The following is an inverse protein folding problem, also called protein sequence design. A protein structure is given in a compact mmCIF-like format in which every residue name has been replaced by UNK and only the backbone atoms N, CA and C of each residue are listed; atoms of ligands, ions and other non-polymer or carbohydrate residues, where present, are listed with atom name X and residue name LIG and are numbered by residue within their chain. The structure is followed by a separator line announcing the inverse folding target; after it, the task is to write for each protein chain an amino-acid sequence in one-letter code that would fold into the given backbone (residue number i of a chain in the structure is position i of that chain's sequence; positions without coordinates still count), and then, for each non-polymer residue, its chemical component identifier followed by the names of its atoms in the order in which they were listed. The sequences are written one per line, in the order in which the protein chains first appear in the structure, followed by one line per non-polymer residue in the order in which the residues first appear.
data_IF_664738594500
#
_entry.id   IF_664738594500
#
_cell.length_a   1.000
_cell.length_b   1.000
_cell.length_c   1.000
_cell.angle_alpha   90.00
_cell.angle_beta   90.00
_cell.angle_gamma   90.00
#
_symmetry.space_group_name_H-M   'P 1'
#
loop_
_entity.id
_entity.type
_entity.pdbx_description
1 polymer ?
#
# COMPACT_ATOMS: atom_id res chain seq x y z
N UNK A 1 -39.86 29.17 -29.06
CA UNK A 1 -39.30 28.04 -29.01
C UNK A 1 -37.91 28.22 -28.93
N UNK A 2 -37.11 28.20 -27.24
CA UNK A 2 -35.77 28.37 -26.69
C UNK A 2 -35.24 27.61 -25.80
N UNK A 3 -34.85 27.00 -26.69
CA UNK A 3 -34.36 25.36 -26.04
C UNK A 3 -33.02 25.52 -24.55
N UNK A 4 -33.60 24.52 -23.45
CA UNK A 4 -32.95 24.79 -22.20
C UNK A 4 -31.02 24.20 -22.75
N UNK A 5 -30.12 24.51 -22.49
CA UNK A 5 -28.99 24.27 -22.64
C UNK A 5 -28.23 24.25 -21.37
N UNK A 6 -28.82 23.22 -20.18
CA UNK A 6 -28.20 23.20 -19.12
C UNK A 6 -26.51 22.77 -19.48
N UNK A 7 -25.28 23.53 -18.71
CA UNK A 7 -23.98 22.94 -19.21
C UNK A 7 -23.92 21.76 -18.55
N UNK A 8 -23.38 20.59 -19.28
CA UNK A 8 -22.85 19.13 -18.93
C UNK A 8 -21.56 19.50 -18.05
N UNK A 9 -21.99 19.18 -16.71
CA UNK A 9 -21.09 19.29 -15.58
C UNK A 9 -19.98 17.46 -16.21
N UNK A 10 -19.27 17.84 -17.07
CA UNK A 10 -17.96 16.71 -16.97
C UNK A 10 -17.31 16.24 -16.01
N UNK A 11 -17.92 15.03 -15.41
CA UNK A 11 -17.25 13.98 -14.35
C UNK A 11 -16.37 13.93 -14.84
N UNK A 12 -14.89 14.42 -15.04
CA UNK A 12 -13.53 14.16 -15.53
C UNK A 12 -12.75 13.52 -13.68
N UNK A 13 -13.15 12.23 -13.92
CA UNK A 13 -13.00 11.26 -13.13
C UNK A 13 -11.15 11.42 -13.12
N UNK A 14 -10.56 12.50 -12.85
CA UNK A 14 -9.14 12.59 -12.80
C UNK A 14 -8.85 11.84 -11.35
N UNK A 15 -8.52 10.89 -11.51
CA UNK A 15 -7.54 9.73 -10.37
C UNK A 15 -6.34 10.38 -10.39
N UNK A 16 -6.14 11.65 -9.64
CA UNK A 16 -5.21 12.61 -9.30
C UNK A 16 -4.44 11.44 -8.38
N UNK A 17 -3.19 10.72 -9.09
CA UNK A 17 -2.38 9.53 -8.51
C UNK A 17 -1.68 10.72 -7.75
N UNK A 18 -1.83 10.40 -6.60
CA UNK A 18 -1.38 11.44 -5.81
C UNK A 18 0.54 10.94 -5.81
N UNK A 19 1.69 12.20 -5.88
CA UNK A 19 2.88 12.18 -5.67
C UNK A 19 3.17 11.23 -5.34
N UNK A 20 3.84 10.28 -5.93
CA UNK A 20 4.36 8.93 -5.18
C UNK A 20 6.33 9.94 -4.91
N UNK A 21 6.51 10.09 -4.36
CA UNK A 21 7.54 10.18 -3.32
C UNK A 21 9.00 8.85 -3.94
N UNK A 22 9.80 8.44 -4.10
CA UNK A 22 10.82 7.50 -4.24
C UNK A 22 11.49 6.98 -2.98
N UNK A 23 11.23 5.96 -2.63
CA UNK A 23 11.82 5.80 -1.03
C UNK A 23 12.85 4.27 -1.40
N UNK A 24 13.71 4.22 -0.27
CA UNK A 24 14.14 2.96 0.05
C UNK A 24 14.03 2.74 1.52
N UNK A 25 12.99 2.20 1.61
CA UNK A 25 12.87 1.88 2.77
C UNK A 25 13.09 0.17 3.27
N UNK A 26 13.45 -0.32 3.93
CA UNK A 26 12.88 -2.14 4.86
C UNK A 26 11.52 -1.93 5.37
N UNK A 27 10.48 -2.74 4.86
CA UNK A 27 9.35 -3.14 5.48
C UNK A 27 9.08 -4.72 5.51
N UNK A 28 8.19 -4.91 6.86
CA UNK A 28 7.95 -6.36 7.29
C UNK A 28 6.58 -6.71 7.03
N UNK A 29 5.71 -7.68 5.87
CA UNK A 29 5.06 -7.94 6.07
C UNK A 29 4.61 -8.92 7.40
N UNK A 30 3.39 -8.76 8.27
CA UNK A 30 2.89 -9.69 9.20
C UNK A 30 1.51 -10.02 8.74
N UNK A 31 1.57 -11.77 8.53
CA UNK A 31 0.45 -12.55 7.87
C UNK A 31 -0.67 -12.99 8.91
N UNK A 32 -0.14 -13.23 10.21
CA UNK A 32 -0.88 -13.81 11.59
C UNK A 32 -1.36 -14.88 11.58
N UNK A 33 -1.04 -15.83 10.43
CA UNK A 33 -0.41 -17.14 10.33
C UNK A 33 1.09 -17.39 11.19
N UNK A 34 0.69 -18.20 11.88
CA UNK A 34 2.11 -18.61 12.23
C UNK A 34 3.48 -17.93 12.32
N UNK A 35 3.64 -16.57 13.15
CA UNK A 35 4.52 -15.76 12.48
C UNK A 35 5.58 -15.89 11.29
N UNK A 36 4.48 -16.05 10.63
CA UNK A 36 4.94 -15.67 8.97
C UNK A 36 5.23 -14.72 8.50
N UNK A 37 6.29 -13.61 8.87
CA UNK A 37 7.03 -12.67 8.25
C UNK A 37 7.41 -12.58 6.95
N UNK A 38 7.15 -11.65 5.84
CA UNK A 38 8.10 -11.61 4.76
C UNK A 38 8.42 -10.06 4.49
N UNK A 39 10.52 -10.27 4.78
CA UNK A 39 10.89 -9.35 4.42
C UNK A 39 10.18 -8.10 2.91
N UNK A 40 10.41 -6.84 2.93
CA UNK A 40 10.05 -6.12 1.66
C UNK A 40 10.75 -4.96 1.59
N UNK A 41 10.75 -4.75 0.27
CA UNK A 41 11.67 -3.04 0.40
C UNK A 41 10.33 -2.22 -0.30
N UNK A 42 10.31 -0.97 0.62
CA UNK A 42 9.53 -0.09 -0.40
C UNK A 42 10.11 0.49 -1.13
N UNK A 43 9.64 0.99 -2.44
CA UNK A 43 10.08 1.45 -3.48
C UNK A 43 9.78 3.03 -3.96
N UNK A 44 8.81 3.25 -3.72
CA UNK A 44 7.85 4.40 -3.52
C UNK A 44 6.63 4.36 -2.38
N UNK A 45 6.84 5.83 -2.26
CA UNK A 45 5.29 6.05 -0.81
C UNK A 45 4.39 6.69 -0.92
N UNK A 46 3.40 7.13 -0.76
CA UNK A 46 2.44 8.48 -0.60
C UNK A 46 1.40 7.98 0.53
N UNK A 47 0.57 8.86 1.07
CA UNK A 47 -0.27 9.36 1.80
C UNK A 47 -0.79 8.09 1.61
N UNK A 48 -2.00 7.45 0.49
CA UNK A 48 -2.70 6.14 0.14
C UNK A 48 -2.14 5.04 0.03
N UNK A 49 -0.93 4.82 -0.30
CA UNK A 49 -0.31 3.66 -0.57
C UNK A 49 1.56 3.77 -1.06
N UNK A 50 1.55 2.51 -1.78
CA UNK A 50 3.37 2.37 -1.45
C UNK A 50 3.46 0.92 -2.73
N UNK A 51 4.57 1.15 -3.06
CA UNK A 51 5.42 0.04 -4.34
C UNK A 51 5.79 -0.81 -3.59
N UNK A 52 5.64 -2.11 -3.09
CA UNK A 52 6.71 -3.06 -2.36
C UNK A 52 7.58 -3.73 -3.62
N UNK A 53 8.65 -4.07 -2.87
CA UNK A 53 9.22 -5.57 -3.93
C UNK A 53 9.37 -6.63 -2.85
N UNK A 54 9.22 -7.48 -3.12
CA UNK A 54 8.94 -9.02 -2.36
C UNK A 54 10.07 -9.72 -2.99
N UNK A 55 10.10 -11.12 -2.20
CA UNK A 55 10.98 -11.88 -2.97
C UNK A 55 10.15 -12.59 -3.91
N UNK A 56 10.44 -13.26 -4.76
CA UNK A 56 9.60 -13.63 -6.64
C UNK A 56 8.75 -14.63 -6.17
N UNK A 57 8.89 -15.44 -4.84
CA UNK A 57 7.91 -16.36 -4.75
C UNK A 57 7.38 -15.88 -3.22
N UNK A 58 7.40 -14.85 -2.80
CA UNK A 58 6.47 -14.44 -1.39
C UNK A 58 5.13 -14.64 -1.57
N UNK A 59 4.92 -15.18 -1.09
CA UNK A 59 2.56 -15.51 -0.71
C UNK A 59 2.56 -14.70 -0.02
N UNK A 60 1.39 -13.52 -0.13
CA UNK A 60 0.98 -12.73 0.59
C UNK A 60 -0.20 -12.70 0.14
N UNK A 61 -0.76 -12.42 1.65
CA UNK A 61 -3.01 -12.56 1.63
C UNK A 61 -3.17 -10.98 1.02
N UNK A 62 -4.17 -10.91 0.36
CA UNK A 62 -4.71 -9.30 -0.10
C UNK A 62 -4.59 -8.51 1.02
N UNK A 63 -5.10 -8.74 1.73
CA UNK A 63 -5.10 -7.78 3.27
C UNK A 63 -3.69 -8.16 4.38
N UNK A 64 -3.11 -7.60 4.95
CA UNK A 64 -2.31 -7.16 5.86
C UNK A 64 -1.59 -6.30 6.69
N UNK A 65 -0.65 -6.59 8.09
CA UNK A 65 0.24 -5.28 8.21
C UNK A 65 1.42 -5.54 7.46
N UNK A 66 1.80 -3.84 6.85
CA UNK A 66 3.13 -3.46 6.77
C UNK A 66 3.75 -2.73 7.66
N UNK A 67 4.75 -2.98 8.67
CA UNK A 67 5.82 -2.48 9.86
C UNK A 67 6.68 -2.16 8.88
N UNK A 68 6.87 -0.81 8.95
CA UNK A 68 8.36 0.06 8.53
C UNK A 68 8.86 0.47 9.44
N UNK A 69 9.87 -0.17 10.01
CA UNK A 69 11.08 0.84 11.19
C UNK A 69 11.49 2.50 10.99
N UNK A 70 11.70 2.42 10.19
CA UNK A 70 12.01 3.99 10.16
C UNK A 70 11.27 4.92 9.86
N UNK A 71 9.55 4.51 9.79
CA UNK A 71 8.47 5.14 9.95
C UNK A 71 8.09 5.26 11.76
N UNK A 72 8.40 3.81 12.22
CA UNK A 72 8.34 3.39 13.71
C UNK A 72 6.28 2.76 13.83
N UNK A 73 5.89 2.45 12.38
CA UNK A 73 4.23 2.36 12.33
C UNK A 73 4.35 1.42 11.52
N UNK A 74 2.84 0.74 11.83
CA UNK A 74 2.50 -0.32 10.57
C UNK A 74 1.26 0.21 10.08
N UNK A 75 1.19 0.27 8.85
CA UNK A 75 0.24 0.26 7.72
C UNK A 75 -0.55 -1.15 7.67
N UNK A 76 -1.85 -0.81 7.41
CA UNK A 76 -3.22 -1.35 7.00
C UNK A 76 -2.91 -1.62 5.71
N UNK A 77 -2.59 -2.57 5.03
CA UNK A 77 -2.28 -2.04 3.68
C UNK A 77 -3.14 -3.77 2.74
N UNK A 78 -3.98 -3.29 2.03
CA UNK A 78 -4.76 -4.17 1.22
C UNK A 78 -3.96 -3.95 -0.63
N UNK A 79 -3.83 -5.29 -1.12
CA UNK A 79 -3.16 -5.43 -2.38
C UNK A 79 -4.02 -4.79 -3.26
N UNK A 80 -3.45 -3.88 -4.61
CA UNK A 80 -4.10 -3.44 -5.47
C UNK A 80 -3.63 -3.66 -6.63
N UNK A 81 -2.38 -4.51 -6.66
CA UNK A 81 -1.83 -5.04 -7.84
C UNK A 81 -0.81 -5.96 -7.85
N UNK A 82 -0.30 -6.60 -8.77
CA UNK A 82 0.73 -7.49 -8.33
C UNK A 82 1.55 -7.53 -9.90
N UNK A 83 3.01 -7.45 -9.91
CA UNK A 83 3.29 -7.56 -11.06
C UNK A 83 4.81 -8.24 -10.65
N UNK A 84 5.07 -9.38 -11.26
CA UNK A 84 6.82 -10.10 -10.91
C UNK A 84 6.95 -10.04 -9.38
N UNK A 85 7.74 -9.49 -9.01
CA UNK A 85 8.20 -9.08 -7.64
C UNK A 85 8.06 -8.60 -7.04
N UNK A 86 7.16 -7.21 -7.51
CA UNK A 86 6.22 -5.89 -7.38
C UNK A 86 4.58 -6.06 -6.92
N UNK A 87 4.69 -5.86 -5.46
CA UNK A 87 3.37 -5.43 -5.57
C UNK A 87 2.79 -4.03 -4.79
N UNK A 88 1.61 -3.66 -6.05
CA UNK A 88 1.21 -2.00 -5.24
C UNK A 88 0.17 -2.34 -4.36
N UNK A 89 0.17 -1.70 -3.24
CA UNK A 89 -0.76 -1.75 -1.90
C UNK A 89 -1.62 -0.42 -1.57
N UNK A 90 -3.01 -0.14 -1.38
CA UNK A 90 -3.13 0.84 -0.47
C UNK A 90 -3.18 1.20 0.82
N UNK A 91 -3.08 1.80 1.54
CA UNK A 91 -3.14 1.79 2.85
C UNK A 91 -4.54 2.60 3.58
N UNK A 92 -4.81 1.30 4.50
CA UNK A 92 -6.48 1.66 4.84
C UNK A 92 -6.26 1.60 6.56
N UNK A 93 -5.11 1.84 7.00
CA UNK A 93 -4.88 2.62 8.31
C UNK A 93 -3.76 2.25 8.94
N UNK A 94 -3.54 2.83 9.83
CA UNK A 94 -2.07 2.60 10.46
C UNK A 94 -2.65 1.72 12.20
N UNK A 95 -1.86 1.10 12.33
CA UNK A 95 -1.70 0.43 14.31
C UNK A 95 -0.28 0.36 14.90
N UNK A 96 -0.62 0.58 15.71
CA UNK A 96 0.96 0.58 16.71
C UNK A 96 1.84 -0.66 16.35
N UNK A 97 3.15 -0.17 16.43
CA UNK A 97 3.94 -1.78 16.56
C UNK A 97 3.46 -2.19 17.08
N UNK A 98 3.76 -3.36 15.86
CA UNK A 98 3.18 -5.12 16.82
C UNK A 98 3.68 -5.13 17.83
N UNK A 99 3.62 -5.72 18.70
CA UNK A 99 3.86 -6.10 19.99
C UNK A 99 3.91 -7.68 20.07
N UNK A 100 4.92 -8.37 18.60
CA UNK A 100 5.34 -9.50 18.67
C UNK A 100 6.63 -9.61 19.30
N UNK A 101 7.14 -10.38 20.11
CA UNK A 101 8.11 -11.15 20.89
C UNK A 101 9.06 -11.43 19.25
N UNK A 102 9.86 -10.26 18.71
CA UNK A 102 11.10 -10.71 17.64
C UNK A 102 12.24 -11.18 18.56
N UNK A 103 12.14 -12.34 18.84
CA UNK A 103 13.13 -12.86 19.70
C UNK A 103 14.82 -12.51 18.80
#
# INVERSE_FOLDING_TARGET
MANNTQPLQENSGEHKREHRQRVLKGGTIITGIQNSEVSCTLRNQHVGGAELKLAPDSRVPNNFLLYVPVDGIAYRAEVRWRRNDRVGVRFTGTAPKPKLHYG
#
